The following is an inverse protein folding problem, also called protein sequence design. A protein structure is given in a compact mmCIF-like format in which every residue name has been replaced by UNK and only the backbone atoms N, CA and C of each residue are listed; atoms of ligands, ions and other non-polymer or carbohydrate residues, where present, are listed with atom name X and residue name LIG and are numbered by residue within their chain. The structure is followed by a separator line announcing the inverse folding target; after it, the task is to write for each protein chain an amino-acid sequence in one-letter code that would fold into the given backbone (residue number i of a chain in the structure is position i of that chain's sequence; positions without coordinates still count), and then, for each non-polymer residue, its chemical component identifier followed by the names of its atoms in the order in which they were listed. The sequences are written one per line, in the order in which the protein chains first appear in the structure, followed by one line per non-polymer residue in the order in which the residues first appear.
data_IF_558886563764
#
_entry.id   IF_558886563764
#
_cell.length_a   1.000
_cell.length_b   1.000
_cell.length_c   1.000
_cell.angle_alpha   90.00
_cell.angle_beta   90.00
_cell.angle_gamma   90.00
#
_symmetry.space_group_name_H-M   'P 1'
#
loop_
_entity.id
_entity.type
_entity.pdbx_description
1 polymer ?
#
# COMPACT_ATOMS: atom_id res chain seq x y z
N UNK A 1 -13.01 -0.40 71.94
CA UNK A 1 -12.25 -0.82 71.46
C UNK A 1 -11.60 -0.50 69.80
N UNK A 2 -10.75 -0.12 69.80
CA UNK A 2 -10.54 0.26 68.30
C UNK A 2 -9.81 -1.34 67.96
N UNK A 3 -10.36 -1.71 66.94
CA UNK A 3 -9.39 -2.68 66.20
C UNK A 3 -8.25 -2.15 65.25
N UNK A 4 -7.05 -2.53 65.70
CA UNK A 4 -5.66 -2.29 64.60
C UNK A 4 -5.84 -3.28 63.92
N UNK A 5 -6.19 -3.23 62.64
CA UNK A 5 -5.81 -4.38 61.35
C UNK A 5 -4.29 -4.13 60.98
N UNK A 6 -3.47 -5.04 61.38
CA UNK A 6 -2.13 -5.06 61.01
C UNK A 6 -2.14 -5.21 59.82
N UNK A 7 -1.45 -3.47 59.13
CA UNK A 7 -0.80 -3.93 57.43
C UNK A 7 0.23 -4.70 57.69
N UNK A 8 0.27 -5.80 56.74
CA UNK A 8 1.05 -6.88 56.29
C UNK A 8 2.71 -6.75 56.33
N UNK A 9 3.38 -6.41 56.70
CA UNK A 9 4.34 -6.02 56.45
C UNK A 9 5.11 -7.33 55.78
N UNK A 10 4.96 -6.51 54.52
CA UNK A 10 6.33 -7.64 53.53
C UNK A 10 7.21 -7.54 53.87
N UNK A 11 7.42 -9.07 53.87
CA UNK A 11 9.10 -9.32 54.01
C UNK A 11 9.97 -8.74 53.37
N UNK A 12 11.30 -8.03 53.71
CA UNK A 12 11.93 -7.07 52.58
C UNK A 12 12.66 -8.06 51.40
N UNK A 13 12.94 -9.38 51.44
CA UNK A 13 13.29 -10.04 50.09
C UNK A 13 12.52 -10.39 49.12
N UNK A 14 10.73 -10.32 49.64
CA UNK A 14 9.50 -10.68 48.91
C UNK A 14 9.51 -9.34 48.20
N UNK A 15 9.48 -7.57 48.54
CA UNK A 15 9.50 -6.78 48.03
C UNK A 15 10.57 -6.09 47.22
N UNK A 16 11.66 -6.44 47.49
CA UNK A 16 12.58 -6.18 46.13
C UNK A 16 12.35 -7.87 44.81
N UNK A 17 12.12 -8.66 45.41
CA UNK A 17 11.26 -9.84 44.35
C UNK A 17 10.28 -9.36 43.44
N UNK A 18 9.05 -8.92 44.16
CA UNK A 18 8.44 -8.20 43.40
C UNK A 18 8.89 -7.26 42.09
N UNK A 19 9.33 -6.08 42.93
CA UNK A 19 10.10 -5.02 42.27
C UNK A 19 10.93 -5.58 41.04
N UNK A 20 11.42 -6.29 40.82
CA UNK A 20 12.22 -7.05 39.88
C UNK A 20 11.61 -7.81 39.09
N UNK A 21 10.68 -8.38 39.03
CA UNK A 21 9.84 -9.40 38.03
C UNK A 21 9.00 -8.15 37.45
N UNK A 22 8.27 -6.95 38.12
CA UNK A 22 7.58 -6.20 37.81
C UNK A 22 8.25 -5.38 36.65
N UNK A 23 9.33 -4.74 37.32
CA UNK A 23 10.33 -3.90 35.92
C UNK A 23 10.71 -4.69 34.67
N UNK A 24 10.97 -5.86 35.18
CA UNK A 24 11.50 -6.58 33.93
C UNK A 24 10.52 -7.10 32.97
N UNK A 25 9.65 -7.44 33.37
CA UNK A 25 8.13 -7.19 32.60
C UNK A 25 7.77 -6.08 31.79
N UNK A 26 8.02 -4.93 32.83
CA UNK A 26 7.34 -4.35 31.97
C UNK A 26 8.24 -3.40 31.28
N UNK A 27 9.83 -3.60 31.31
CA UNK A 27 10.46 -3.28 30.29
C UNK A 27 10.64 -3.97 29.19
N UNK A 28 10.65 -5.60 29.60
CA UNK A 28 10.33 -6.28 28.21
C UNK A 28 8.99 -5.90 26.94
N UNK A 29 8.36 -5.31 28.01
CA UNK A 29 7.23 -4.87 27.02
C UNK A 29 7.05 -4.17 26.58
N UNK A 30 7.99 -2.88 27.09
CA UNK A 30 7.99 -1.51 26.36
C UNK A 30 9.26 -2.00 25.06
N UNK A 31 10.19 -2.60 25.13
CA UNK A 31 11.28 -2.75 24.88
C UNK A 31 10.36 -3.68 23.49
N UNK A 32 9.32 -4.59 23.65
CA UNK A 32 9.02 -5.47 22.24
C UNK A 32 7.76 -4.11 21.39
N UNK A 33 7.25 -3.20 22.42
CA UNK A 33 6.72 -2.36 21.48
C UNK A 33 7.83 -1.37 20.53
N UNK A 34 9.25 -0.65 21.23
CA UNK A 34 9.82 -0.50 21.19
C UNK A 34 10.27 -0.74 19.60
N UNK A 35 10.39 -1.99 19.34
CA UNK A 35 11.02 -2.99 18.66
C UNK A 35 10.41 -3.94 17.63
N UNK A 36 9.07 -3.07 17.39
CA UNK A 36 8.26 -3.03 16.32
C UNK A 36 7.47 -4.59 16.07
N UNK A 37 7.55 -5.07 17.35
CA UNK A 37 6.21 -6.29 17.37
C UNK A 37 5.19 -6.36 16.79
N UNK A 38 4.98 -4.74 16.50
CA UNK A 38 3.49 -4.46 16.01
C UNK A 38 3.43 -3.72 14.85
N UNK A 39 4.41 -3.74 13.90
CA UNK A 39 4.44 -2.93 12.69
C UNK A 39 4.79 -4.14 11.59
N UNK A 40 3.28 -4.57 11.60
CA UNK A 40 3.46 -5.24 10.59
C UNK A 40 2.50 -4.20 9.17
N UNK A 41 3.03 -3.15 9.44
CA UNK A 41 2.74 -2.40 8.17
C UNK A 41 3.26 -2.93 7.12
N UNK A 42 2.48 -3.01 6.03
CA UNK A 42 2.67 -3.44 4.87
C UNK A 42 3.17 -2.28 4.18
N UNK A 43 4.16 -1.86 3.94
CA UNK A 43 4.49 -0.73 2.70
C UNK A 43 4.14 -0.48 2.20
N UNK A 44 3.09 0.17 1.58
CA UNK A 44 2.28 -0.03 0.24
C UNK A 44 3.08 0.13 -0.69
N UNK A 45 3.03 -1.11 -1.87
CA UNK A 45 3.94 -0.64 -3.28
C UNK A 45 3.96 0.60 -3.74
N UNK A 46 4.89 1.14 -4.03
CA UNK A 46 5.57 2.19 -4.56
C UNK A 46 6.05 2.38 -5.98
N UNK A 47 5.22 3.07 -6.66
CA UNK A 47 5.53 2.94 -8.56
C UNK A 47 5.26 4.08 -8.60
N UNK A 48 6.26 4.58 -9.64
CA UNK A 48 5.98 5.77 -10.66
C UNK A 48 5.94 5.91 -11.65
N UNK A 49 4.87 6.12 -13.11
CA UNK A 49 5.07 5.93 -14.42
C UNK A 49 4.76 7.15 -15.08
N UNK A 50 4.92 6.89 -15.97
CA UNK A 50 5.43 8.18 -16.98
C UNK A 50 4.60 7.55 -18.16
N UNK A 51 3.55 8.59 -18.79
CA UNK A 51 2.45 7.63 -19.64
C UNK A 51 2.49 8.93 -20.79
N UNK A 52 2.71 8.12 -21.86
CA UNK A 52 2.74 8.81 -23.52
C UNK A 52 1.61 8.03 -24.19
N UNK A 53 1.15 8.90 -24.95
CA UNK A 53 0.41 8.58 -26.06
C UNK A 53 1.13 8.81 -27.15
N UNK A 54 0.59 7.24 -28.08
CA UNK A 54 1.23 7.54 -29.65
C UNK A 54 -0.05 7.09 -30.71
N UNK A 55 0.00 8.37 -31.26
CA UNK A 55 -0.99 8.72 -31.93
C UNK A 55 -0.32 8.26 -33.77
N UNK A 56 -0.49 6.92 -34.35
CA UNK A 56 -0.13 6.40 -35.55
C UNK A 56 -1.63 6.62 -36.73
N UNK A 57 -2.73 6.88 -36.02
CA UNK A 57 -3.85 7.33 -36.77
C UNK A 57 -4.28 8.50 -36.41
N UNK A 58 -4.20 9.54 -37.43
CA UNK A 58 -4.82 10.58 -37.60
C UNK A 58 -6.23 11.06 -38.65
N UNK A 59 -7.48 11.02 -38.23
CA UNK A 59 -8.24 11.31 -39.07
C UNK A 59 -8.34 12.61 -39.47
N UNK A 60 -8.12 12.96 -41.53
CA UNK A 60 -8.58 13.79 -41.71
C UNK A 60 -10.10 14.19 -42.23
N UNK A 61 -10.13 13.35 -42.57
CA UNK A 61 -11.92 13.85 -42.62
C UNK A 61 -13.19 13.42 -41.78
N UNK A 62 -13.32 14.48 -41.50
CA UNK A 62 -14.53 14.40 -39.81
C UNK A 62 -15.63 14.23 -40.45
N UNK A 63 -16.20 14.10 -42.26
CA UNK A 63 -17.28 13.80 -42.42
C UNK A 63 -17.22 12.31 -42.59
N UNK A 64 -16.80 11.43 -42.49
CA UNK A 64 -16.87 9.97 -42.44
C UNK A 64 -16.50 9.27 -41.79
N UNK A 65 -16.69 7.95 -40.94
CA UNK A 65 -16.82 7.52 -40.28
C UNK A 65 -15.58 5.90 -40.25
N UNK A 66 -14.57 6.73 -41.42
CA UNK A 66 -13.63 5.43 -41.36
C UNK A 66 -12.24 6.39 -41.24
N UNK A 67 -11.36 5.60 -40.01
CA UNK A 67 -10.42 6.17 -39.88
C UNK A 67 -9.06 6.43 -41.20
N UNK A 68 -8.65 7.37 -41.51
CA UNK A 68 -7.98 8.19 -42.51
C UNK A 68 -6.67 7.71 -42.10
N UNK A 69 -5.43 7.18 -42.65
CA UNK A 69 -4.06 6.75 -42.25
C UNK A 69 -3.16 6.95 -43.83
N UNK A 70 -1.75 7.34 -43.59
CA UNK A 70 -1.13 6.70 -44.60
C UNK A 70 -0.83 5.30 -44.38
N UNK A 71 -0.15 4.96 -45.60
CA UNK A 71 0.03 3.45 -45.39
C UNK A 71 1.40 2.78 -44.66
N UNK A 72 1.97 4.43 -44.37
CA UNK A 72 3.40 4.28 -43.38
C UNK A 72 2.74 4.36 -41.98
N UNK A 73 1.97 4.67 -41.36
CA UNK A 73 1.13 4.92 -40.37
C UNK A 73 0.89 3.61 -39.08
N UNK A 74 2.13 3.51 -38.49
CA UNK A 74 1.83 3.18 -37.33
C UNK A 74 0.45 2.36 -36.79
N UNK A 75 -0.81 1.42 -37.39
CA UNK A 75 -1.82 1.08 -37.25
C UNK A 75 -2.72 1.38 -35.94
N UNK A 76 -1.78 1.81 -34.96
CA UNK A 76 -2.32 1.42 -33.65
C UNK A 76 -1.80 2.76 -32.76
N UNK A 77 -3.10 3.44 -32.63
CA UNK A 77 -3.03 4.09 -31.20
C UNK A 77 -2.66 3.50 -30.27
N UNK A 78 -1.82 4.01 -29.48
CA UNK A 78 -2.09 3.38 -27.61
C UNK A 78 -1.64 4.59 -26.71
N UNK A 79 -1.69 3.50 -25.47
CA UNK A 79 -1.10 4.46 -24.54
C UNK A 79 0.14 3.80 -24.03
N UNK A 80 1.31 4.40 -23.78
CA UNK A 80 2.51 3.94 -23.43
C UNK A 80 2.92 4.33 -21.91
N UNK A 81 2.73 2.62 -21.15
CA UNK A 81 2.83 3.14 -19.36
C UNK A 81 4.33 2.89 -19.21
N UNK A 82 5.28 3.69 -18.47
CA UNK A 82 6.84 2.85 -18.68
C UNK A 82 6.85 3.01 -17.09
N UNK A 83 7.66 2.74 -16.27
CA UNK A 83 7.67 2.27 -15.03
C UNK A 83 9.46 3.01 -15.08
N UNK A 84 8.98 3.87 -14.34
CA UNK A 84 10.10 5.06 -14.22
C UNK A 84 11.26 4.52 -12.93
N UNK A 85 10.32 3.72 -11.84
CA UNK A 85 11.26 3.16 -11.04
C UNK A 85 10.27 2.79 -9.77
N UNK A 86 10.62 2.31 -8.32
CA UNK A 86 9.70 1.69 -7.54
C UNK A 86 9.09 0.41 -7.76
N UNK A 87 8.58 -0.54 -7.05
CA UNK A 87 8.23 -1.81 -7.17
C UNK A 87 8.16 -2.27 -8.25
N UNK A 88 8.40 -3.47 -8.98
CA UNK A 88 7.46 -4.39 -9.93
C UNK A 88 6.12 -4.59 -9.87
N UNK A 89 5.65 -4.62 -10.89
CA UNK A 89 4.14 -4.85 -12.17
C UNK A 89 4.41 -5.52 -12.58
N UNK A 90 3.14 -6.91 -11.80
CA UNK A 90 2.34 -7.45 -12.57
C UNK A 90 1.30 -7.33 -13.55
N UNK A 91 2.05 -7.85 -14.83
CA UNK A 91 1.41 -7.22 -16.06
C UNK A 91 0.17 -8.06 -16.23
N UNK A 92 0.07 -9.17 -15.39
CA UNK A 92 -1.23 -10.30 -15.45
C UNK A 92 -2.16 -10.15 -14.68
N UNK A 93 -1.90 -9.09 -13.87
CA UNK A 93 -3.67 -8.73 -12.70
C UNK A 93 -3.49 -7.10 -13.13
N UNK A 94 -3.00 -6.60 -14.07
CA UNK A 94 -3.66 -5.52 -14.25
C UNK A 94 -5.27 -5.31 -15.21
N UNK A 95 -5.88 -4.28 -14.59
CA UNK A 95 -6.97 -4.08 -15.05
C UNK A 95 -7.26 -2.39 -15.90
N UNK A 96 -7.56 -1.93 -16.69
CA UNK A 96 -7.96 -0.73 -17.58
C UNK A 96 -9.53 -0.10 -17.26
N UNK A 97 -9.75 0.89 -16.11
CA UNK A 97 -11.06 0.84 -15.97
C UNK A 97 -11.43 2.43 -16.21
N UNK A 98 -12.22 2.71 -17.42
CA UNK A 98 -12.48 3.59 -17.54
C UNK A 98 -14.47 4.44 -17.47
N UNK A 99 -13.96 5.46 -16.73
CA UNK A 99 -15.02 5.88 -15.53
C UNK A 99 -15.23 7.05 -16.53
N UNK A 100 -16.85 7.24 -16.73
CA UNK A 100 -17.77 8.26 -17.66
C UNK A 100 -19.13 8.33 -16.33
N UNK A 101 -19.27 9.94 -15.96
CA UNK A 101 -20.86 9.76 -15.57
C UNK A 101 -21.19 8.82 -14.80
N UNK A 102 -20.50 7.59 -14.10
CA UNK A 102 -21.54 6.44 -13.30
C UNK A 102 -21.38 5.39 -14.06
N UNK A 103 -21.03 5.27 -15.27
CA UNK A 103 -20.78 4.04 -16.30
C UNK A 103 -19.12 4.24 -16.21
N UNK A 104 -19.23 2.72 -16.24
CA UNK A 104 -17.70 2.11 -16.42
C UNK A 104 -16.96 1.08 -16.90
N UNK A 105 -16.43 0.79 -17.77
CA UNK A 105 -16.03 0.00 -18.94
C UNK A 105 -14.49 -0.84 -18.08
N UNK A 106 -14.86 -1.70 -18.52
CA UNK A 106 -13.47 -2.20 -17.55
C UNK A 106 -12.21 -3.36 -18.90
N UNK A 107 -11.16 -2.77 -19.08
CA UNK A 107 -10.63 -3.57 -19.82
C UNK A 107 -9.97 -4.84 -19.28
N UNK A 108 -9.66 -5.85 -19.69
CA UNK A 108 -8.91 -6.85 -18.75
C UNK A 108 -8.06 -7.38 -20.44
N UNK A 109 -6.54 -6.86 -20.45
CA UNK A 109 -5.66 -7.28 -20.98
C UNK A 109 -5.03 -8.85 -20.65
N UNK A 110 -5.98 -10.06 -21.12
CA UNK A 110 -5.64 -11.36 -20.79
C UNK A 110 -4.18 -11.53 -21.08
#
# INVERSE_FOLDING_TARGET
MKSMTKDSAVSPVVGVMLMLVVTIIVASVVAAFAGGITSNEQIAPSVNFDVSYVAGISDTDKTNSVPDYSSSASQNNGFVFKLLGGDSVQLDKIKIMLTSGGSSITFDPK
#
